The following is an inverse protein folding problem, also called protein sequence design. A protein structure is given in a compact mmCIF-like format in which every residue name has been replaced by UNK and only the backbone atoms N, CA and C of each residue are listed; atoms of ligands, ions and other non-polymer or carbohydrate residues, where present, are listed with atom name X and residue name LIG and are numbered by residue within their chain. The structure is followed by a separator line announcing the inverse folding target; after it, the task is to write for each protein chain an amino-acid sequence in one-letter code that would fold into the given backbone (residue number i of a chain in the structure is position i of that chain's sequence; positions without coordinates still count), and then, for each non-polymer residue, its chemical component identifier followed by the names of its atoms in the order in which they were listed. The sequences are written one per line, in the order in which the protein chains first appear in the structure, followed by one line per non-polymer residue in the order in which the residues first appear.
data_IF_807776786352
#
_entry.id   IF_807776786352
#
_cell.length_a   1.000
_cell.length_b   1.000
_cell.length_c   1.000
_cell.angle_alpha   90.00
_cell.angle_beta   90.00
_cell.angle_gamma   90.00
#
_symmetry.space_group_name_H-M   'P 1'
#
loop_
_entity.id
_entity.type
_entity.pdbx_description
1 polymer ?
#
# COMPACT_ATOMS: atom_id res chain seq x y z
N UNK A 1 53.53 -13.75 -3.99
CA UNK A 1 52.90 -13.44 -2.44
C UNK A 1 52.04 -12.40 -2.79
N UNK A 2 51.87 -11.08 -3.67
CA UNK A 2 51.38 -10.28 -3.70
C UNK A 2 49.89 -10.25 -4.59
N UNK A 3 50.36 -10.88 -5.41
CA UNK A 3 49.14 -11.56 -5.90
C UNK A 3 47.97 -12.35 -5.43
N UNK A 4 48.03 -13.21 -4.75
CA UNK A 4 47.36 -13.85 -4.14
C UNK A 4 46.67 -13.53 -2.71
N UNK A 5 47.41 -12.21 -1.87
CA UNK A 5 47.22 -11.20 -1.15
C UNK A 5 46.15 -10.07 -2.02
N UNK A 6 46.25 -9.73 -3.46
CA UNK A 6 45.54 -9.14 -3.89
C UNK A 6 44.30 -9.71 -4.21
N UNK A 7 44.19 -10.89 -4.79
CA UNK A 7 42.82 -12.12 -5.27
C UNK A 7 42.11 -12.00 -3.92
N UNK A 8 42.57 -11.97 -3.25
CA UNK A 8 42.19 -12.74 -1.35
C UNK A 8 41.41 -11.19 -1.35
N UNK A 9 42.01 -9.69 -1.24
CA UNK A 9 41.54 -8.59 -0.93
C UNK A 9 40.38 -7.97 -2.05
N UNK A 10 40.44 -8.73 -3.39
CA UNK A 10 39.24 -7.66 -4.71
C UNK A 10 38.22 -9.21 -3.97
N UNK A 11 38.36 -10.73 -4.01
CA UNK A 11 37.00 -11.55 -3.37
C UNK A 11 36.82 -10.88 -2.20
N UNK A 12 37.00 -10.59 -1.55
CA UNK A 12 36.69 -10.00 0.15
C UNK A 12 35.77 -9.17 -0.42
N UNK A 13 36.32 -8.06 -1.13
CA UNK A 13 35.01 -6.73 -1.12
C UNK A 13 33.92 -7.35 -2.47
N UNK A 14 34.34 -8.39 -3.22
CA UNK A 14 32.73 -8.74 -3.73
C UNK A 14 31.79 -9.30 -3.06
N UNK A 15 32.78 -10.43 -1.85
CA UNK A 15 31.67 -10.79 -1.01
C UNK A 15 31.12 -9.82 -0.23
N UNK A 16 31.93 -9.04 0.43
CA UNK A 16 31.23 -8.27 1.46
C UNK A 16 29.97 -7.00 0.49
N UNK A 17 30.41 -6.55 -0.83
CA UNK A 17 29.53 -5.77 -1.95
C UNK A 17 28.12 -7.03 -1.91
N UNK A 18 27.87 -7.91 -2.00
CA UNK A 18 27.05 -8.68 -2.20
C UNK A 18 25.86 -9.07 -0.91
N UNK A 19 26.60 -9.19 0.24
CA UNK A 19 25.85 -9.01 1.70
C UNK A 19 25.29 -7.69 1.98
N UNK A 20 26.20 -6.37 1.58
CA UNK A 20 25.63 -5.48 1.65
C UNK A 20 24.42 -5.23 0.71
N UNK A 21 24.40 -5.45 -0.41
CA UNK A 21 23.33 -5.54 -1.32
C UNK A 21 21.99 -6.53 -1.00
N UNK A 22 22.63 -7.64 -0.84
CA UNK A 22 21.39 -8.33 -0.02
C UNK A 22 20.89 -7.70 1.22
N UNK A 23 21.17 -7.25 2.14
CA UNK A 23 20.84 -6.51 3.20
C UNK A 23 19.93 -5.42 3.01
N UNK A 24 20.08 -4.76 2.20
CA UNK A 24 19.49 -3.39 1.66
C UNK A 24 18.27 -4.06 1.09
N UNK A 25 18.59 -5.02 -0.33
CA UNK A 25 17.49 -5.53 -0.67
C UNK A 25 15.99 -6.44 0.29
N UNK A 26 16.48 -6.80 1.93
CA UNK A 26 15.52 -7.58 2.65
C UNK A 26 14.54 -6.70 3.42
N UNK A 27 15.26 -5.59 3.55
CA UNK A 27 14.57 -4.39 3.76
C UNK A 27 13.12 -4.48 3.24
N UNK A 28 11.72 -4.18 4.38
CA UNK A 28 10.34 -3.78 3.48
C UNK A 28 10.88 -2.40 3.48
N UNK A 29 10.21 -1.83 1.98
CA UNK A 29 10.15 -0.85 1.44
C UNK A 29 8.70 0.10 1.50
N UNK A 30 8.14 0.64 2.19
CA UNK A 30 6.75 1.26 1.83
C UNK A 30 7.08 2.03 0.30
N UNK A 31 6.13 2.15 -0.85
CA UNK A 31 5.55 2.91 -1.74
C UNK A 31 4.56 3.83 -2.06
N UNK A 32 4.58 4.56 -2.46
CA UNK A 32 3.39 5.25 -2.34
C UNK A 32 2.46 5.31 -3.73
N UNK A 33 1.28 4.72 -3.55
CA UNK A 33 0.29 4.63 -4.47
C UNK A 33 -1.14 5.68 -5.15
N UNK A 34 -1.02 6.26 -3.73
CA UNK A 34 -1.91 7.42 -3.71
C UNK A 34 -1.50 8.12 -2.29
N UNK A 35 -1.57 9.72 -2.38
CA UNK A 35 -2.37 10.34 -1.61
C UNK A 35 -3.33 11.05 -1.84
N UNK A 36 -3.91 11.68 -0.72
CA UNK A 36 -5.32 12.69 -1.18
C UNK A 36 -5.06 13.63 0.45
N UNK A 37 -5.16 14.88 0.44
CA UNK A 37 -5.47 15.75 1.13
C UNK A 37 -6.84 16.30 1.14
N UNK A 38 -7.38 16.11 2.38
CA UNK A 38 -8.95 16.94 2.58
C UNK A 38 -8.97 17.83 3.78
N UNK A 39 -9.53 18.67 4.24
CA UNK A 39 -9.60 19.57 4.79
C UNK A 39 -9.60 19.12 6.33
N UNK A 40 -10.15 17.94 6.74
CA UNK A 40 -10.22 17.46 7.76
C UNK A 40 -9.61 15.64 8.04
N UNK A 41 -8.77 15.48 6.58
CA UNK A 41 -8.12 14.39 6.80
C UNK A 41 -7.25 14.05 5.61
N UNK A 42 -5.86 13.75 5.37
CA UNK A 42 -5.51 13.02 4.63
C UNK A 42 -5.06 11.28 4.66
N UNK A 43 -5.11 11.19 3.52
CA UNK A 43 -5.52 9.57 3.45
C UNK A 43 -3.99 9.37 2.58
N UNK A 44 -3.69 8.38 2.53
CA UNK A 44 -2.47 7.85 2.05
C UNK A 44 -2.75 6.33 1.72
N UNK A 45 -2.31 5.49 0.56
CA UNK A 45 -2.48 4.22 0.32
C UNK A 45 -1.22 3.92 0.09
N UNK A 46 -0.17 3.35 0.25
CA UNK A 46 1.18 2.43 0.35
C UNK A 46 1.36 0.88 -0.15
N UNK A 47 2.36 0.61 -0.83
CA UNK A 47 2.36 -0.96 -0.62
C UNK A 47 3.94 -1.21 -0.15
N UNK A 48 3.57 -2.24 0.95
CA UNK A 48 5.05 -2.68 1.10
C UNK A 48 5.48 -3.37 0.42
N UNK A 49 6.90 -3.42 -0.40
CA UNK A 49 7.48 -4.86 -0.61
C UNK A 49 8.52 -4.85 0.00
N UNK A 50 9.06 -6.37 0.03
CA UNK A 50 10.15 -7.16 0.63
C UNK A 50 10.54 -8.27 -0.55
N UNK A 51 11.58 -8.22 -0.86
CA UNK A 51 12.30 -9.16 -1.41
C UNK A 51 11.60 -8.88 -3.27
N UNK A 52 11.44 -7.71 -3.64
CA UNK A 52 10.50 -7.76 -4.78
C UNK A 52 9.25 -8.05 -5.04
N UNK A 53 8.58 -7.99 -3.94
CA UNK A 53 7.09 -8.85 -4.23
C UNK A 53 6.18 -7.68 -3.05
N UNK A 54 5.01 -7.98 -3.81
CA UNK A 54 4.05 -7.29 -2.66
C UNK A 54 3.78 -7.93 -1.51
N UNK A 55 4.19 -7.43 0.01
CA UNK A 55 3.66 -8.21 1.39
C UNK A 55 2.36 -7.25 1.87
N UNK A 56 2.60 -6.26 1.86
CA UNK A 56 1.48 -5.32 2.34
C UNK A 56 0.59 -4.62 2.25
N UNK A 57 -0.53 -4.42 1.68
CA UNK A 57 -1.16 -2.72 1.38
C UNK A 57 -1.25 -2.02 2.85
N UNK A 58 -1.21 -0.56 3.17
CA UNK A 58 -1.00 0.06 4.07
C UNK A 58 -1.74 0.99 3.90
N UNK A 59 -3.00 1.09 4.61
CA UNK A 59 -3.87 2.58 4.36
C UNK A 59 -3.73 3.58 6.00
N UNK A 60 -2.74 4.89 5.64
CA UNK A 60 -2.63 5.55 6.31
C UNK A 60 -3.46 6.52 6.57
N UNK A 61 -4.48 7.45 7.38
CA UNK A 61 -5.00 8.44 8.13
C UNK A 61 -4.16 9.64 8.91
N UNK A 62 -4.49 10.57 8.39
CA UNK A 62 -3.71 11.13 9.53
C UNK A 62 -5.12 12.30 9.69
N UNK A 63 -5.85 12.36 10.71
CA UNK A 63 -6.94 13.57 11.66
C UNK A 63 -6.42 14.34 12.45
N UNK A 64 -7.68 14.61 12.50
CA UNK A 64 -7.66 16.25 14.13
C UNK A 64 -7.98 15.00 15.48
N UNK A 65 -7.28 15.00 16.36
CA UNK A 65 -7.13 14.33 17.57
C UNK A 65 -9.13 14.21 17.87
N UNK A 66 -10.27 15.15 17.84
CA UNK A 66 -11.11 14.58 18.39
C UNK A 66 -12.23 13.86 17.65
N UNK A 67 -11.33 13.34 16.68
CA UNK A 67 -12.26 12.28 15.05
C UNK A 67 -11.74 11.19 15.34
N UNK A 68 -13.33 10.07 14.98
CA UNK A 68 -12.57 9.03 14.43
C UNK A 68 -12.61 8.26 13.45
N UNK A 69 -12.40 7.31 12.72
CA UNK A 69 -12.57 6.46 11.22
C UNK A 69 -13.37 5.66 11.40
N UNK A 70 -14.00 4.48 10.93
CA UNK A 70 -14.28 3.09 10.94
C UNK A 70 -13.03 2.70 10.20
N UNK A 71 -13.60 1.44 9.98
CA UNK A 71 -12.56 0.14 9.53
C UNK A 71 -12.67 1.00 7.86
N UNK A 72 -11.49 0.83 7.61
CA UNK A 72 -11.52 1.53 5.97
C UNK A 72 -12.05 -0.14 4.91
N UNK A 73 -12.68 0.44 3.98
CA UNK A 73 -13.52 -0.58 2.57
C UNK A 73 -12.71 -0.17 1.68
N UNK A 74 -12.80 -0.92 0.30
CA UNK A 74 -12.62 -0.94 -1.06
C UNK A 74 -13.97 -0.74 -1.63
N UNK A 75 -13.71 -0.07 -2.83
CA UNK A 75 -14.79 0.37 -3.45
C UNK A 75 -14.42 -0.59 -5.07
N UNK A 76 -14.51 -1.52 -5.54
CA UNK A 76 -14.31 -2.21 -7.11
C UNK A 76 -15.46 -0.98 -7.85
N UNK A 77 -14.69 -1.10 -9.07
CA UNK A 77 -15.19 -0.12 -10.13
C UNK A 77 -15.37 -0.53 -11.72
N UNK A 78 -16.35 -1.25 -11.75
CA UNK A 78 -16.49 -1.88 -13.52
C UNK A 78 -15.86 -1.23 -14.67
N UNK A 79 -16.28 -1.28 -16.12
CA UNK A 79 -16.18 -0.46 -16.69
C UNK A 79 -17.08 0.86 -17.58
N UNK A 80 -18.01 0.09 -16.33
CA UNK A 80 -19.07 0.84 -16.75
C UNK A 80 -19.48 2.09 -15.56
N UNK A 81 -18.57 1.82 -14.91
CA UNK A 81 -18.82 2.58 -13.36
C UNK A 81 -19.27 2.30 -12.24
N UNK A 82 -20.10 1.19 -12.43
CA UNK A 82 -21.03 0.40 -11.18
C UNK A 82 -19.54 0.26 -10.29
N UNK A 83 -20.54 0.39 -8.81
CA UNK A 83 -19.63 0.32 -7.48
C UNK A 83 -20.37 -0.55 -6.76
N UNK A 84 -18.98 -1.47 -6.45
CA UNK A 84 -19.45 -2.23 -5.28
C UNK A 84 -18.57 -2.43 -4.06
N UNK A 85 -19.07 -2.10 -2.92
CA UNK A 85 -18.52 -2.34 -1.37
C UNK A 85 -18.31 -3.83 -0.91
N UNK A 86 -16.59 -3.54 -0.70
CA UNK A 86 -15.86 -4.86 -0.37
C UNK A 86 -15.23 -4.23 1.21
N UNK A 87 -15.78 -5.22 2.10
CA UNK A 87 -15.58 -5.20 3.53
C UNK A 87 -14.17 -5.41 3.65
N UNK A 88 -13.17 -4.80 4.34
CA UNK A 88 -11.99 -5.17 4.58
C UNK A 88 -11.95 -6.30 6.24
N UNK A 89 -10.71 -7.10 6.17
CA UNK A 89 -11.31 -8.16 7.36
C UNK A 89 -11.02 -7.19 8.98
N UNK A 90 -11.99 -7.42 9.67
CA UNK A 90 -11.97 -6.83 10.83
C UNK A 90 -10.85 -6.75 11.86
N UNK A 91 -10.26 -7.98 11.66
CA UNK A 91 -8.61 -8.11 12.18
C UNK A 91 -7.57 -7.35 12.06
N UNK A 92 -7.58 -6.58 10.71
CA UNK A 92 -6.65 -5.86 10.30
C UNK A 92 -7.43 -4.50 11.31
N UNK A 93 -6.43 -4.72 12.26
CA UNK A 93 -6.34 -3.96 13.73
C UNK A 93 -5.49 -2.47 12.75
N UNK A 94 -5.78 -1.26 13.36
CA UNK A 94 -5.74 0.09 13.40
C UNK A 94 -4.74 0.23 14.21
N UNK A 95 -3.31 0.56 14.08
CA UNK A 95 -2.27 1.08 14.99
C UNK A 95 -2.41 2.62 15.20
N UNK A 96 -3.33 2.80 16.49
CA UNK A 96 -3.35 4.64 16.33
C UNK A 96 -1.92 4.99 17.22
N UNK A 97 -0.86 5.84 16.38
CA UNK A 97 -0.14 6.66 17.12
C UNK A 97 -0.78 8.17 17.40
N UNK A 98 -0.82 8.68 18.20
CA UNK A 98 -1.33 9.86 19.08
C UNK A 98 -0.03 11.37 18.67
N UNK A 99 0.06 12.19 18.17
CA UNK A 99 0.93 13.46 18.55
C UNK A 99 -0.42 14.03 19.37
N UNK A 100 0.27 15.34 19.71
CA UNK A 100 -0.26 16.49 20.64
C UNK A 100 -1.45 17.36 19.72
N UNK A 101 -1.47 16.93 18.37
CA UNK A 101 -2.23 18.08 17.36
C UNK A 101 -2.70 16.66 16.37
N UNK A 102 -2.44 15.73 16.36
CA UNK A 102 -2.63 15.00 14.86
C UNK A 102 -2.75 12.86 15.69
N UNK A 103 -3.93 12.64 14.93
CA UNK A 103 -3.75 10.75 15.32
C UNK A 103 -3.30 10.46 13.97
N UNK A 104 -2.66 9.54 14.07
CA UNK A 104 -1.89 8.92 12.95
C UNK A 104 -2.65 7.52 12.80
N UNK A 105 -3.52 7.04 12.03
CA UNK A 105 -4.46 5.56 12.31
C UNK A 105 -3.48 4.90 10.81
N UNK A 106 -3.04 3.38 11.41
CA UNK A 106 -2.52 2.32 10.18
C UNK A 106 -3.25 1.01 9.94
N UNK A 107 -3.71 0.80 9.06
CA UNK A 107 -4.46 -0.21 8.74
C UNK A 107 -2.80 -0.83 8.03
N UNK A 108 -2.98 -2.44 8.41
CA UNK A 108 -1.48 -3.01 7.53
C UNK A 108 -2.71 -4.09 7.29
N UNK A 109 -3.19 -4.70 5.98
CA UNK A 109 -3.73 -5.97 5.51
C UNK A 109 -2.18 -6.62 4.68
N UNK A 110 -2.45 -7.86 4.71
CA UNK A 110 -1.66 -8.66 4.09
C UNK A 110 -2.01 -8.57 2.68
N UNK A 111 -1.03 -8.55 1.69
CA UNK A 111 -1.31 -8.46 0.06
C UNK A 111 -1.96 -9.66 -0.70
N UNK A 112 -1.89 -10.83 0.35
CA UNK A 112 -1.93 -12.09 -0.45
C UNK A 112 -3.36 -12.10 -0.06
N UNK A 113 -4.15 -12.49 1.36
CA UNK A 113 -5.59 -12.09 1.89
C UNK A 113 -6.24 -11.07 1.50
N UNK A 114 -5.56 -9.62 0.92
CA UNK A 114 -5.97 -8.78 0.02
C UNK A 114 -6.41 -9.10 -1.33
N UNK A 115 -5.22 -9.75 -1.95
CA UNK A 115 -5.50 -10.14 -3.27
C UNK A 115 -6.92 -11.19 -3.64
N UNK A 116 -6.76 -12.05 -2.71
CA UNK A 116 -7.46 -13.13 -3.05
C UNK A 116 -9.01 -12.89 -2.32
N UNK A 117 -9.33 -11.41 -1.91
CA UNK A 117 -10.42 -11.19 -1.36
C UNK A 117 -10.45 -10.65 -2.63
N UNK A 118 -9.78 -10.00 -3.71
CA UNK A 118 -10.56 -8.95 -4.55
C UNK A 118 -10.74 -10.28 -5.91
N UNK A 119 -9.36 -11.54 -6.27
CA UNK A 119 -9.78 -12.59 -6.69
C UNK A 119 -10.90 -13.35 -6.88
N UNK A 120 -11.31 -13.69 -5.65
CA UNK A 120 -12.48 -14.68 -5.33
C UNK A 120 -14.29 -13.84 -5.28
N UNK A 121 -14.06 -12.88 -5.78
CA UNK A 121 -15.28 -11.75 -5.69
C UNK A 121 -15.69 -12.04 -7.28
N UNK A 122 -16.78 -12.43 -7.81
CA UNK A 122 -17.71 -12.76 -8.54
C UNK A 122 -18.00 -11.67 -9.91
N UNK A 123 -17.62 -9.98 -8.99
CA UNK A 123 -17.75 -8.74 -9.53
C UNK A 123 -16.25 -8.63 -10.28
N UNK A 124 -16.39 -8.64 -11.57
CA UNK A 124 -15.96 -7.93 -12.67
C UNK A 124 -15.24 -6.59 -12.76
N UNK A 125 -14.28 -6.15 -11.99
CA UNK A 125 -13.98 -4.96 -12.03
C UNK A 125 -12.95 -4.33 -12.50
N UNK A 126 -12.76 -3.17 -12.83
CA UNK A 126 -11.40 -2.32 -13.57
C UNK A 126 -10.46 -1.95 -12.79
N UNK A 127 -11.01 -1.01 -12.10
CA UNK A 127 -9.96 -0.39 -11.15
C UNK A 127 -10.92 -0.26 -9.92
N UNK A 128 -10.03 -0.47 -8.49
CA UNK A 128 -10.79 0.06 -7.50
C UNK A 128 -9.89 1.24 -6.72
N UNK A 129 -10.65 1.36 -5.32
CA UNK A 129 -10.30 2.74 -4.74
C UNK A 129 -10.81 2.41 -3.19
N UNK A 130 -9.63 2.93 -1.87
CA UNK A 130 -10.22 3.03 -0.82
C UNK A 130 -10.77 3.95 -0.46
N UNK A 131 -11.93 3.71 0.35
CA UNK A 131 -12.71 4.40 0.88
C UNK A 131 -12.35 4.19 2.59
N UNK A 132 -13.00 4.98 3.14
CA UNK A 132 -12.49 5.60 4.54
C UNK A 132 -13.88 6.09 5.32
N UNK A 133 -14.37 5.84 6.19
CA UNK A 133 -15.96 6.79 6.34
C UNK A 133 -15.51 7.33 8.21
N UNK A 134 -15.51 8.67 7.61
CA UNK A 134 -15.55 9.93 8.47
C UNK A 134 -16.34 10.72 8.96
N UNK A 135 -17.12 10.44 10.27
CA UNK A 135 -18.22 10.28 11.22
C UNK A 135 -19.33 10.08 10.39
N UNK A 136 -20.25 9.86 10.84
CA UNK A 136 -21.45 8.91 10.46
C UNK A 136 -21.53 9.60 8.94
N UNK A 137 -21.36 10.18 8.10
CA UNK A 137 -21.62 10.85 7.27
C UNK A 137 -20.91 11.34 5.51
N UNK A 138 -19.46 11.39 6.48
CA UNK A 138 -18.62 11.80 5.12
C UNK A 138 -17.36 10.13 4.85
N UNK A 139 -17.51 9.93 3.54
CA UNK A 139 -16.59 9.38 3.11
C UNK A 139 -15.19 9.82 1.92
N UNK A 140 -14.16 9.99 2.68
CA UNK A 140 -12.88 10.06 1.84
C UNK A 140 -12.33 9.05 1.21
N UNK A 141 -11.87 9.60 -0.28
CA UNK A 141 -11.29 8.09 -1.30
C UNK A 141 -9.79 8.40 -2.21
N UNK A 142 -9.21 7.18 -1.89
CA UNK A 142 -7.99 7.42 -2.67
C UNK A 142 -8.45 7.55 -3.66
N UNK A 143 -7.26 7.98 -4.46
CA UNK A 143 -7.77 7.65 -6.19
C UNK A 143 -7.89 6.77 -6.43
N UNK A 144 -8.09 6.28 -7.73
CA UNK A 144 -8.34 4.78 -8.33
C UNK A 144 -7.01 4.19 -8.60
N UNK A 145 -7.18 3.05 -8.39
CA UNK A 145 -6.05 1.88 -9.02
C UNK A 145 -6.52 1.05 -9.50
N UNK A 146 -5.57 0.07 -10.39
CA UNK A 146 -5.79 -0.81 -10.86
C UNK A 146 -4.83 -2.13 -10.67
N UNK A 147 -5.02 -3.12 -11.14
CA UNK A 147 -3.80 -4.26 -11.38
C UNK A 147 -3.60 -4.80 -12.84
N UNK A 148 -2.17 -4.59 -12.88
CA UNK A 148 -1.61 -5.33 -14.39
C UNK A 148 -1.76 -6.50 -14.44
N UNK A 149 -1.06 -7.38 -15.30
CA UNK A 149 -1.40 -8.70 -15.25
C UNK A 149 -0.62 -9.64 -14.67
N UNK A 150 0.26 -8.82 -13.87
CA UNK A 150 0.95 -9.49 -12.59
C UNK A 150 0.81 -9.13 -11.60
N UNK A 151 -1.03 -8.70 -11.10
CA UNK A 151 -1.45 -7.86 -10.00
C UNK A 151 -0.16 -6.93 -9.10
N UNK A 152 0.35 -6.23 -9.85
CA UNK A 152 1.19 -5.39 -9.39
C UNK A 152 0.02 -3.84 -9.16
N UNK A 153 0.20 -2.92 -8.01
CA UNK A 153 -0.98 -2.51 -8.36
C UNK A 153 -0.28 -0.80 -8.80
N UNK A 154 -1.18 0.10 -9.35
CA UNK A 154 -0.32 1.01 -10.44
C UNK A 154 -1.95 2.30 -10.51
N UNK A 155 -1.36 3.14 -9.85
CA UNK A 155 -2.19 4.36 -10.18
C UNK A 155 -2.57 4.55 -12.02
N UNK A 156 -3.94 3.96 -12.63
CA UNK A 156 -4.00 4.39 -14.26
C UNK A 156 -4.03 5.70 -14.21
N UNK A 157 -3.63 6.58 -15.24
CA UNK A 157 -3.22 7.63 -15.86
C UNK A 157 -4.55 8.26 -16.11
N UNK A 158 -5.34 9.04 -16.06
CA UNK A 158 -6.48 9.80 -16.09
C UNK A 158 -6.54 10.17 -17.85
N UNK A 159 -5.28 9.82 -18.73
CA UNK A 159 -5.08 9.78 -20.19
C UNK A 159 -5.81 8.75 -20.81
N UNK A 160 -6.65 8.66 -21.45
CA UNK A 160 -7.15 7.73 -22.57
C UNK A 160 -6.14 8.27 -23.52
N UNK A 161 -4.98 7.48 -24.16
CA UNK A 161 -4.22 7.48 -25.17
C UNK A 161 -5.02 6.72 -26.22
N UNK A 162 -5.59 7.55 -26.91
CA UNK A 162 -6.49 7.29 -28.19
C UNK A 162 -5.07 6.45 -29.52
#
# INVERSE_FOLDING_TARGET
MDDIITYIVVFGLILIGIIIWQFRYAKPRPFWLSFQIYPDLKLWVQVEKKDGKHKSLIIRCEIKPDNYIKLPYIELIDKKREKIKIEIPKETEGIIEKTKNKHHIYFKLDFIEFSNLLKNNDYKFSTFRICVEYKTTQVFKSHELAFDKKWTIFKPDSGTYN
#
